data_IF_539821389848
#
_entry.id   IF_539821389848
#
_cell.length_a   1.000
_cell.length_b   1.000
_cell.length_c   1.000
_cell.angle_alpha   90.00
_cell.angle_beta   90.00
_cell.angle_gamma   90.00
#
_symmetry.space_group_name_H-M   'P 1'
#
loop_
_entity.id
_entity.type
_entity.pdbx_description
1 polymer ?
#
# COMPACT_ATOMS: atom_id res chain seq x y z
N UNK A 1 16.74 16.94 -69.16
CA UNK A 1 16.62 16.61 -67.95
C UNK A 1 17.54 17.24 -66.74
N UNK A 2 16.60 17.22 -65.66
CA UNK A 2 16.84 18.27 -64.63
C UNK A 2 16.66 16.96 -63.59
N UNK A 3 17.68 16.39 -62.93
CA UNK A 3 17.48 15.25 -61.87
C UNK A 3 17.68 15.62 -60.23
N UNK A 4 16.24 16.27 -59.97
CA UNK A 4 16.02 16.41 -58.56
C UNK A 4 15.90 15.81 -57.59
N UNK A 5 17.07 15.19 -56.92
CA UNK A 5 17.15 14.05 -55.96
C UNK A 5 16.48 14.66 -54.56
N UNK A 6 15.17 14.14 -54.30
CA UNK A 6 14.40 14.28 -53.41
C UNK A 6 14.97 13.18 -51.86
N UNK A 7 16.17 13.68 -50.81
CA UNK A 7 16.71 13.13 -50.17
C UNK A 7 15.91 12.75 -49.17
N UNK A 8 14.65 11.79 -48.56
CA UNK A 8 13.78 11.25 -47.90
C UNK A 8 15.11 10.93 -46.43
N UNK A 9 15.26 11.43 -46.19
CA UNK A 9 16.19 11.19 -44.32
C UNK A 9 14.75 10.49 -43.46
N UNK A 10 14.48 9.23 -43.07
CA UNK A 10 13.08 8.93 -42.78
C UNK A 10 13.94 8.51 -41.04
N UNK A 11 14.45 9.67 -40.47
CA UNK A 11 14.59 9.80 -39.02
C UNK A 11 13.52 8.48 -38.38
N UNK A 12 13.94 7.26 -37.92
CA UNK A 12 13.11 6.34 -36.91
C UNK A 12 13.55 6.66 -35.91
N UNK A 13 12.69 7.60 -35.06
CA UNK A 13 13.02 7.50 -33.84
C UNK A 13 11.93 6.25 -33.11
N UNK A 14 12.79 4.94 -32.85
CA UNK A 14 12.24 3.91 -32.44
C UNK A 14 12.47 4.42 -30.87
N UNK A 15 11.22 5.11 -30.32
CA UNK A 15 10.66 5.34 -29.56
C UNK A 15 10.26 4.00 -28.58
N UNK A 16 11.40 3.40 -28.08
CA UNK A 16 10.81 1.92 -27.08
C UNK A 16 10.04 2.43 -25.91
N UNK A 17 8.79 2.33 -26.54
CA UNK A 17 8.22 2.21 -25.03
C UNK A 17 8.34 1.03 -24.61
N UNK A 18 8.84 0.90 -23.93
CA UNK A 18 8.84 -0.07 -22.63
C UNK A 18 8.05 -0.43 -21.89
N UNK A 19 6.93 -1.34 -21.99
CA UNK A 19 5.50 -1.51 -21.29
C UNK A 19 6.27 -1.60 -20.02
N UNK A 20 5.51 -0.71 -19.09
CA UNK A 20 5.70 -0.85 -17.55
C UNK A 20 5.67 -2.62 -16.90
N UNK A 21 6.51 -3.24 -16.64
CA UNK A 21 6.54 -4.48 -16.34
C UNK A 21 5.72 -4.37 -15.12
N UNK A 22 4.74 -5.58 -15.03
CA UNK A 22 3.66 -5.41 -13.61
C UNK A 22 4.20 -6.82 -13.06
N UNK A 23 4.33 -5.99 -11.44
CA UNK A 23 5.44 -7.23 -11.17
C UNK A 23 3.89 -7.92 -9.89
N UNK A 24 2.74 -7.98 -9.84
CA UNK A 24 1.72 -8.06 -9.50
C UNK A 24 0.40 -8.80 -10.40
N UNK A 25 0.78 -9.23 -11.54
CA UNK A 25 -0.33 -9.96 -12.30
C UNK A 25 -1.39 -10.60 -11.68
N UNK A 26 -0.62 -11.94 -10.77
CA UNK A 26 -1.39 -13.14 -10.41
C UNK A 26 -1.17 -13.17 -9.01
N UNK A 27 -1.43 -14.42 -8.17
CA UNK A 27 -1.57 -14.65 -7.23
C UNK A 27 -0.06 -15.35 -7.14
N UNK A 28 0.77 -14.83 -5.96
CA UNK A 28 2.31 -15.20 -6.29
C UNK A 28 2.77 -15.02 -4.82
N UNK A 29 4.03 -15.60 -3.91
CA UNK A 29 4.80 -15.30 -3.07
C UNK A 29 6.23 -14.86 -3.93
N UNK A 30 6.77 -13.75 -3.46
CA UNK A 30 7.92 -13.36 -3.57
C UNK A 30 8.73 -13.32 -2.29
N UNK A 31 10.01 -14.27 -3.06
CA UNK A 31 11.14 -14.81 -2.04
C UNK A 31 12.27 -13.49 -2.14
N UNK A 32 12.44 -12.60 -1.27
CA UNK A 32 13.28 -11.70 -1.26
C UNK A 32 14.55 -12.04 0.16
N UNK A 33 15.68 -11.52 0.00
CA UNK A 33 16.92 -11.81 0.77
C UNK A 33 16.66 -11.29 2.35
N UNK A 34 15.76 -11.78 3.03
CA UNK A 34 15.32 -11.42 4.80
C UNK A 34 14.01 -10.80 4.59
N UNK A 35 12.86 -11.25 3.43
CA UNK A 35 11.67 -11.12 3.76
C UNK A 35 11.16 -12.10 2.56
N UNK A 36 9.69 -12.25 3.14
CA UNK A 36 8.76 -12.96 2.27
C UNK A 36 7.28 -12.01 1.85
N UNK A 37 6.95 -11.91 0.74
CA UNK A 37 5.61 -11.23 0.28
C UNK A 37 4.70 -11.91 -0.42
N UNK A 38 3.27 -12.38 0.02
CA UNK A 38 2.02 -12.55 -0.49
C UNK A 38 1.79 -11.65 -1.39
N UNK A 39 1.21 -11.37 -2.62
CA UNK A 39 0.42 -11.01 -3.81
C UNK A 39 -0.70 -11.98 -3.62
N UNK A 40 -1.66 -11.51 -3.72
CA UNK A 40 -2.86 -12.48 -3.56
C UNK A 40 -4.12 -11.59 -4.45
N UNK A 41 -4.08 -11.64 -6.01
CA UNK A 41 -5.12 -11.47 -7.04
C UNK A 41 -6.57 -12.10 -6.57
N UNK A 42 -7.16 -11.06 -6.04
CA UNK A 42 -8.86 -11.30 -5.91
C UNK A 42 -9.84 -11.35 -7.07
N UNK A 43 -11.07 -11.37 -6.47
CA UNK A 43 -11.75 -11.12 -7.89
C UNK A 43 -12.00 -9.86 -8.14
N UNK A 44 -11.64 -9.66 -9.35
CA UNK A 44 -12.17 -7.68 -9.82
C UNK A 44 -10.63 -7.29 -9.96
N UNK A 45 -9.77 -8.28 -10.11
CA UNK A 45 -8.36 -7.45 -10.53
C UNK A 45 -7.72 -6.94 -8.79
N UNK A 46 -8.17 -7.65 -8.11
CA UNK A 46 -7.80 -6.61 -6.33
C UNK A 46 -6.45 -7.42 -6.06
N UNK A 47 -5.84 -6.48 -5.81
CA UNK A 47 -4.56 -7.04 -5.56
C UNK A 47 -4.08 -6.90 -4.10
N UNK A 48 -3.77 -7.87 -2.77
CA UNK A 48 -3.56 -7.14 -1.90
C UNK A 48 -2.12 -7.82 -1.77
N UNK A 49 -1.39 -6.92 -1.10
CA UNK A 49 0.12 -7.38 -0.70
C UNK A 49 0.07 -7.15 0.66
N UNK A 50 1.02 -8.00 0.97
CA UNK A 50 1.19 -8.26 2.70
C UNK A 50 2.60 -8.86 3.32
N UNK A 51 2.89 -8.73 4.21
CA UNK A 51 4.49 -9.74 4.55
C UNK A 51 3.69 -10.86 4.75
N UNK A 52 4.26 -12.05 4.01
CA UNK A 52 3.98 -13.04 4.51
C UNK A 52 3.54 -13.98 5.79
N UNK A 53 3.94 -13.14 6.45
CA UNK A 53 4.46 -13.44 8.40
C UNK A 53 3.26 -12.69 9.25
N UNK A 54 2.52 -11.76 8.07
CA UNK A 54 1.24 -11.27 9.09
C UNK A 54 0.33 -12.08 9.04
N UNK A 55 -0.31 -12.24 10.16
CA UNK A 55 -1.81 -13.08 10.29
C UNK A 55 -2.70 -12.64 10.80
N UNK A 56 -3.28 -11.26 10.49
CA UNK A 56 -4.23 -10.22 10.83
C UNK A 56 -5.25 -10.38 9.05
N UNK A 57 -4.27 -10.23 8.14
CA UNK A 57 -4.79 -9.42 6.87
C UNK A 57 -6.17 -9.92 6.27
N UNK A 58 -6.36 -11.39 6.69
CA UNK A 58 -8.14 -12.24 6.59
C UNK A 58 -8.89 -12.04 7.59
N UNK A 59 -8.42 -11.75 8.95
CA UNK A 59 -8.75 -11.96 10.15
C UNK A 59 -9.98 -10.91 10.86
N UNK A 60 -10.94 -10.94 10.73
CA UNK A 60 -12.23 -9.71 11.51
C UNK A 60 -11.99 -8.98 12.23
N UNK A 61 -11.97 -7.68 12.23
CA UNK A 61 -11.98 -7.26 13.70
C UNK A 61 -13.77 -7.34 14.61
N UNK A 62 -12.93 -7.84 15.67
CA UNK A 62 -14.19 -8.03 16.65
C UNK A 62 -13.76 -7.69 18.21
N UNK A 63 -14.89 -7.66 18.90
CA UNK A 63 -14.12 -7.46 20.55
C UNK A 63 -14.17 -8.73 21.19
N UNK A 64 -12.99 -8.89 21.80
CA UNK A 64 -12.41 -10.44 21.97
C UNK A 64 -13.42 -10.97 23.32
N UNK A 65 -13.98 -9.99 23.92
CA UNK A 65 -15.48 -10.88 24.68
C UNK A 65 -16.68 -11.13 24.24
N UNK A 66 -17.11 -10.22 23.39
CA UNK A 66 -18.53 -10.49 22.38
C UNK A 66 -18.53 -11.07 21.65
N UNK A 67 -17.01 -11.04 21.01
CA UNK A 67 -17.00 -11.82 19.35
C UNK A 67 -17.55 -11.45 18.80
N UNK A 68 -18.11 -9.89 18.80
CA UNK A 68 -18.83 -9.37 18.55
C UNK A 68 -18.54 -8.33 16.98
N UNK A 69 -19.03 -8.13 15.63
CA UNK A 69 -18.05 -7.07 14.68
C UNK A 69 -18.15 -5.79 15.30
N UNK A 70 -17.45 -4.79 15.48
CA UNK A 70 -17.65 -3.21 16.43
C UNK A 70 -18.72 -2.72 15.25
N UNK A 71 -19.87 -1.46 15.25
CA UNK A 71 -20.86 -1.11 14.36
C UNK A 71 -19.84 -0.23 13.54
N UNK A 72 -20.38 -0.19 12.77
CA UNK A 72 -19.63 1.37 11.36
C UNK A 72 -20.18 2.39 11.91
N UNK A 73 -19.75 3.24 12.29
CA UNK A 73 -20.33 4.40 12.83
C UNK A 73 -19.83 4.97 14.54
N UNK A 74 -18.61 4.69 14.89
CA UNK A 74 -18.38 5.04 16.26
C UNK A 74 -19.27 5.32 17.38
N UNK A 75 -19.57 4.69 17.90
CA UNK A 75 -19.58 4.66 19.71
C UNK A 75 -18.83 4.39 20.17
N UNK A 76 -17.82 4.33 19.67
CA UNK A 76 -15.87 4.35 20.81
C UNK A 76 -15.11 4.83 19.83
N UNK A 77 -14.25 5.24 20.83
CA UNK A 77 -13.24 5.69 20.45
C UNK A 77 -11.66 4.80 20.78
N UNK A 78 -11.42 3.80 19.11
CA UNK A 78 -10.88 2.60 19.91
C UNK A 78 -9.11 3.21 20.25
N UNK A 79 -9.14 4.51 20.09
CA UNK A 79 -7.30 5.41 20.25
C UNK A 79 -7.87 6.84 20.81
N UNK A 80 -6.88 6.88 21.61
CA UNK A 80 -6.64 8.77 21.67
C UNK A 80 -6.02 9.46 20.34
N UNK A 81 -7.21 10.13 20.28
CA UNK A 81 -6.99 11.47 18.69
C UNK A 81 -5.37 12.26 18.85
N UNK A 82 -4.52 11.57 17.99
CA UNK A 82 -3.40 13.05 17.70
C UNK A 82 -2.62 13.34 16.67
N UNK A 83 -2.51 14.01 16.57
CA UNK A 83 -2.76 15.12 15.91
C UNK A 83 -1.25 14.97 14.50
N UNK A 84 -0.11 14.01 15.45
CA UNK A 84 0.65 13.69 14.52
C UNK A 84 1.39 12.47 13.38
N UNK A 85 -0.21 11.81 14.25
CA UNK A 85 0.06 10.26 13.58
C UNK A 85 -0.55 9.81 11.64
N UNK A 86 -1.38 11.10 11.58
CA UNK A 86 -1.58 10.83 10.00
C UNK A 86 -0.89 11.61 9.15
N UNK A 87 -0.62 12.93 9.66
CA UNK A 87 0.65 13.28 8.93
C UNK A 87 1.91 12.90 8.73
N UNK A 88 2.38 12.16 9.84
CA UNK A 88 3.80 11.19 9.85
C UNK A 88 3.30 9.90 9.07
N UNK A 89 2.48 9.15 8.75
CA UNK A 89 2.29 8.30 7.93
C UNK A 89 2.12 8.39 6.59
N UNK A 90 1.42 9.72 6.64
CA UNK A 90 1.04 9.91 5.06
C UNK A 90 2.74 10.58 4.27
N UNK A 91 3.60 11.06 4.95
CA UNK A 91 5.17 11.14 5.18
C UNK A 91 5.65 10.13 4.32
N UNK A 92 5.91 8.94 5.12
CA UNK A 92 6.72 8.02 5.28
C UNK A 92 6.12 7.42 3.68
N UNK A 93 4.84 7.02 3.61
CA UNK A 93 4.34 6.75 2.31
C UNK A 93 5.25 7.56 0.92
N UNK A 94 4.84 9.06 1.29
CA UNK A 94 5.39 9.84 0.15
C UNK A 94 6.81 9.63 0.17
N UNK A 95 7.60 9.63 1.03
CA UNK A 95 9.28 9.71 0.68
C UNK A 95 9.61 8.29 0.43
N UNK A 96 8.85 6.97 0.23
CA UNK A 96 9.19 5.71 -0.22
C UNK A 96 9.65 5.98 -1.88
N UNK A 97 8.66 6.80 -2.53
CA UNK A 97 8.43 6.79 -3.74
C UNK A 97 9.41 8.29 -4.11
N UNK A 98 10.17 7.50 -5.64
CA UNK A 98 10.78 9.03 -6.26
C UNK A 98 9.78 9.55 -7.01
N UNK A 99 10.06 10.91 -7.03
CA UNK A 99 9.37 12.24 -8.17
C UNK A 99 8.86 11.59 -8.99
N UNK A 100 9.51 10.43 -9.81
CA UNK A 100 8.88 9.66 -11.45
C UNK A 100 8.32 8.84 -10.94
N UNK A 101 8.40 8.31 -10.00
CA UNK A 101 7.29 7.39 -9.51
C UNK A 101 5.98 8.05 -9.48
N UNK A 102 6.20 8.90 -8.40
CA UNK A 102 4.80 9.86 -7.92
C UNK A 102 4.28 10.23 -9.26
N UNK A 103 4.90 11.18 -10.07
CA UNK A 103 4.46 11.35 -11.07
C UNK A 103 3.26 10.73 -11.78
N UNK A 104 4.20 9.30 -12.19
CA UNK A 104 3.23 8.17 -12.63
C UNK A 104 1.93 7.83 -12.13
N UNK A 105 1.81 8.37 -10.75
CA UNK A 105 0.91 7.88 -10.12
C UNK A 105 0.08 8.45 -10.55
N UNK A 106 -0.44 9.60 -10.96
CA UNK A 106 -1.20 10.85 -11.33
C UNK A 106 -2.26 10.85 -10.42
N UNK A 107 -3.87 10.60 -10.49
CA UNK A 107 -5.09 10.31 -9.62
C UNK A 107 -4.54 9.10 -8.94
N UNK A 108 -4.00 8.26 -9.77
CA UNK A 108 -4.71 6.97 -8.90
C UNK A 108 -3.89 7.29 -7.16
N UNK A 109 -4.87 6.15 -6.59
CA UNK A 109 -4.92 5.84 -4.71
C UNK A 109 -3.99 4.34 -4.57
N UNK A 110 -3.20 4.61 -3.75
CA UNK A 110 -3.09 2.99 -3.48
C UNK A 110 -3.78 2.85 -1.40
N UNK A 111 -4.30 2.24 -1.20
CA UNK A 111 -4.62 1.75 0.04
C UNK A 111 -4.26 1.33 0.92
N UNK A 112 -3.74 1.62 2.30
CA UNK A 112 -2.83 1.18 3.12
C UNK A 112 -3.43 0.97 4.25
N UNK A 113 -3.06 -0.36 5.03
CA UNK A 113 -4.02 -0.64 6.30
C UNK A 113 -2.93 -1.17 7.29
N UNK A 114 -2.92 -0.56 8.11
CA UNK A 114 -2.31 -0.70 9.62
C UNK A 114 -3.18 -1.23 10.35
N UNK A 115 -2.09 -2.54 10.72
CA UNK A 115 -3.20 -3.47 12.21
C UNK A 115 -2.02 -2.77 13.30
N UNK A 116 -2.87 -2.89 13.97
CA UNK A 116 -2.06 -2.17 15.59
C UNK A 116 -2.21 -3.05 16.69
N UNK A 117 -1.50 -3.62 17.29
CA UNK A 117 -1.36 -4.69 18.95
C UNK A 117 -2.54 -3.56 19.68
N UNK A 118 -3.10 -3.73 20.31
CA UNK A 118 -4.67 -2.91 20.90
C UNK A 118 -3.84 -2.77 22.56
N UNK A 119 -3.00 -3.63 23.22
CA UNK A 119 -2.35 -4.16 23.92
C UNK A 119 -1.26 -2.44 24.32
N UNK A 120 -0.12 -2.34 23.06
CA UNK A 120 0.59 -1.79 22.87
C UNK A 120 0.23 -0.47 22.72
N UNK A 121 -0.09 -0.72 21.20
CA UNK A 121 -0.78 0.50 20.17
C UNK A 121 0.52 0.55 19.11
N UNK A 122 1.65 -0.42 19.06
CA UNK A 122 2.26 -0.25 17.95
C UNK A 122 1.66 -1.03 16.75
N UNK A 123 1.88 -0.64 15.37
CA UNK A 123 1.81 -1.46 14.46
C UNK A 123 2.35 -2.55 14.13
N UNK A 124 2.20 -3.62 14.14
CA UNK A 124 2.44 -4.97 14.39
C UNK A 124 2.45 -5.44 12.97
N UNK A 125 1.64 -5.09 11.69
CA UNK A 125 1.36 -5.67 10.45
C UNK A 125 1.04 -4.65 9.50
N UNK A 126 1.17 -4.44 7.58
CA UNK A 126 0.53 -3.63 7.48
C UNK A 126 0.45 -4.73 5.70
N UNK A 127 -0.62 -3.97 5.43
CA UNK A 127 -1.31 -4.70 3.60
C UNK A 127 -1.71 -3.69 2.52
N UNK A 128 -1.18 -3.67 2.17
CA UNK A 128 -1.78 -2.81 0.40
C UNK A 128 -2.22 -3.22 -0.32
N UNK A 129 -3.58 -2.36 -1.02
CA UNK A 129 -4.24 -2.99 -1.58
C UNK A 129 -4.58 -1.92 -2.83
N UNK A 130 -4.41 -2.13 -3.87
CA UNK A 130 -4.37 -1.60 -5.33
C UNK A 130 -5.19 -2.79 -6.67
N UNK A 131 -5.10 -2.36 -7.84
CA UNK A 131 -5.45 -3.46 -8.73
C UNK A 131 -3.78 -3.29 -9.75
N UNK A 132 -4.69 -4.94 -10.38
CA UNK A 132 -3.73 -5.57 -11.24
C UNK A 132 -3.11 -4.14 -12.50
N UNK A 133 -4.45 -3.48 -12.76
CA UNK A 133 -4.07 -2.43 -13.36
C UNK A 133 -3.62 -0.92 -13.49
N UNK A 134 -3.45 -1.31 -12.16
CA UNK A 134 -2.81 0.60 -11.32
C UNK A 134 -1.71 1.02 -11.73
N UNK A 135 -0.97 1.85 -11.51
CA UNK A 135 0.09 2.23 -12.05
C UNK A 135 0.99 1.34 -10.19
N UNK A 136 0.34 1.55 -9.46
CA UNK A 136 0.91 1.20 -8.51
C UNK A 136 1.61 -0.26 -8.30
N UNK A 137 0.90 -1.51 -9.71
CA UNK A 137 1.25 -2.53 -9.82
C UNK A 137 2.50 -2.74 -10.83
N UNK A 138 3.08 -1.67 -10.95
CA UNK A 138 4.51 -1.43 -11.96
C UNK A 138 5.77 -1.04 -10.67
N UNK A 139 5.26 -1.08 -9.46
CA UNK A 139 6.27 -0.38 -8.08
C UNK A 139 6.93 -1.29 -7.66
N UNK A 140 8.15 -1.69 -7.54
CA UNK A 140 9.47 -2.40 -7.03
C UNK A 140 8.63 -3.11 -5.93
N UNK A 141 8.50 -3.95 -4.90
CA UNK A 141 8.37 -4.71 -4.02
C UNK A 141 9.18 -3.81 -2.46
N UNK A 142 10.50 -3.45 -2.82
CA UNK A 142 11.15 -2.93 -1.93
C UNK A 142 11.00 -1.41 -1.92
N UNK A 143 9.97 -0.61 -2.70
CA UNK A 143 9.36 0.11 -2.17
C UNK A 143 8.09 -0.52 -0.97
N UNK A 144 7.28 -0.83 -0.94
CA UNK A 144 6.26 -1.73 -0.08
C UNK A 144 7.19 -1.89 1.09
N UNK A 145 8.10 -2.44 0.91
CA UNK A 145 8.86 -3.07 2.27
C UNK A 145 9.30 -1.89 3.06
N UNK A 146 9.57 -0.74 2.62
CA UNK A 146 10.32 0.46 3.02
C UNK A 146 9.02 1.04 3.96
N UNK A 147 8.01 0.68 3.30
CA UNK A 147 7.22 1.35 3.85
C UNK A 147 6.14 1.05 4.89
N UNK A 148 6.44 -0.66 5.18
CA UNK A 148 5.93 -1.44 5.78
C UNK A 148 6.89 -1.19 7.47
N UNK A 149 8.26 -1.41 7.08
CA UNK A 149 9.25 -0.84 7.79
C UNK A 149 8.95 0.25 8.52
N UNK A 150 8.66 1.20 7.80
CA UNK A 150 8.99 2.29 8.57
C UNK A 150 7.95 2.73 9.35
N UNK A 151 6.85 2.32 8.94
CA UNK A 151 5.24 2.55 9.36
C UNK A 151 5.27 1.73 11.08
N UNK A 152 5.90 0.69 10.96
CA UNK A 152 6.22 -0.36 12.36
C UNK A 152 7.34 0.48 12.73
N UNK A 153 8.13 1.00 13.09
CA UNK A 153 9.22 1.47 13.82
C UNK A 153 8.50 2.90 13.98
N UNK A 154 8.14 3.87 13.32
CA UNK A 154 8.00 5.00 13.81
C UNK A 154 6.54 5.54 14.28
N UNK A 155 5.59 4.87 13.58
CA UNK A 155 4.36 4.97 14.15
C UNK A 155 3.39 3.75 15.30
N UNK A 156 2.82 4.98 16.66
CA UNK A 156 2.22 4.35 17.23
C UNK A 156 1.14 4.87 17.52
N UNK A 157 -0.35 4.29 18.36
CA UNK A 157 -0.53 5.09 18.78
C UNK A 157 -1.48 4.81 20.29
N UNK A 158 -2.24 5.40 20.77
CA UNK A 158 -2.30 4.71 22.39
C UNK A 158 -3.66 4.96 22.63
N UNK A 159 -4.38 3.25 22.49
CA UNK A 159 -5.43 2.44 22.63
C UNK A 159 -6.27 3.09 23.60
N UNK A 160 -7.62 3.42 23.28
CA UNK A 160 -8.26 3.75 24.65
C UNK A 160 -8.30 1.95 25.85
N UNK A 161 -9.65 2.09 26.52
CA UNK A 161 -10.21 1.15 27.47
C UNK A 161 -10.83 0.28 26.09
N UNK A 162 -11.44 1.14 25.10
CA UNK A 162 -12.83 0.26 24.31
C UNK A 162 -11.70 -0.75 23.20
N UNK A 163 -10.63 0.20 23.02
CA UNK A 163 -9.90 -0.01 21.66
C UNK A 163 -9.22 -1.53 22.32
N UNK A 164 -8.67 -1.21 23.62
CA UNK A 164 -8.04 -2.61 24.11
C UNK A 164 -9.09 -3.88 23.89
N UNK A 165 -10.23 -3.48 23.95
CA UNK A 165 -10.93 -4.71 23.89
C UNK A 165 -11.04 -5.16 22.42
N UNK A 166 -10.82 -5.03 21.68
CA UNK A 166 -10.01 -5.75 20.31
C UNK A 166 -9.49 -6.57 20.00
N UNK A 167 -9.66 -7.46 19.17
CA UNK A 167 -7.95 -8.14 19.28
C UNK A 167 -7.33 -7.82 18.02
N UNK A 168 -7.46 -6.68 17.32
CA UNK A 168 -6.79 -6.03 17.06
C UNK A 168 -7.63 -4.35 16.47
N UNK A 169 -6.30 -3.55 16.11
CA UNK A 169 -6.97 -2.06 15.66
C UNK A 169 -6.48 -2.01 14.60
N UNK A 170 -7.44 -1.42 13.32
CA UNK A 170 -7.09 -1.16 12.11
C UNK A 170 -7.12 0.42 11.70
N UNK A 171 -6.30 0.65 11.02
CA UNK A 171 -6.05 2.14 9.93
C UNK A 171 -5.91 1.96 8.59
N UNK A 172 -7.49 1.99 7.84
CA UNK A 172 -7.48 2.20 6.71
C UNK A 172 -7.22 3.73 5.61
N UNK A 173 -6.41 3.69 4.68
CA UNK A 173 -6.32 5.36 3.99
C UNK A 173 -5.90 5.08 2.62
N UNK A 174 -6.85 5.80 2.01
CA UNK A 174 -6.52 5.60 0.57
C UNK A 174 -5.42 6.86 0.29
N UNK A 175 -4.20 6.38 -0.42
CA UNK A 175 -2.80 7.52 -0.13
C UNK A 175 -2.95 7.93 -1.84
N UNK A 176 -3.05 9.26 -2.03
CA UNK A 176 -2.62 10.16 -3.39
C UNK A 176 -1.11 10.46 -3.08
N UNK A 177 -0.73 10.70 -4.64
CA UNK A 177 0.32 11.55 -4.13
C UNK A 177 0.13 13.19 -4.90
N UNK A 178 -1.23 13.11 -5.75
CA UNK A 178 -1.77 14.57 -6.04
C UNK A 178 -2.94 14.66 -5.18
N UNK A 179 -2.98 15.87 -4.56
CA UNK A 179 -3.75 16.39 -3.82
C UNK A 179 -4.61 17.60 -5.07
#
# INVERSE_FOLDING_TARGET
MKTTIVSFMLFFCAVYIAAQTNYYAETKTFQENGYTYQCDVLTGKRVRLYNKENKLVYVQQIFKDTKEVPGFGFDFDDVVEETWTRPKSLSIVNNAFTPEQKQRMGTQSVGICMYISPETGKVVEVAFHFTTVSPFATIPLSVYRKIEVELKQQIWFTPTKDGKRLNHLMRFWMHSFKE
#
